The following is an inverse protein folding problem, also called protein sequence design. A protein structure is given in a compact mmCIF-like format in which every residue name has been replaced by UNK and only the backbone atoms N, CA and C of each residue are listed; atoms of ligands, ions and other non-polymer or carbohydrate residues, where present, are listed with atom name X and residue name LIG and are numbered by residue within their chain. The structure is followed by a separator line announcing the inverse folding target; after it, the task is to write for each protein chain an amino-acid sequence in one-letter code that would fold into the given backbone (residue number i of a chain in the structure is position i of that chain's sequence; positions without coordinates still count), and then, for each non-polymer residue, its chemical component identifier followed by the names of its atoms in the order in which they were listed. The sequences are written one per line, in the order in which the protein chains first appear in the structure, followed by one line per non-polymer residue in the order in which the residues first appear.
data_IF_386425936671
#
_entry.id   IF_386425936671
#
_cell.length_a   1.000
_cell.length_b   1.000
_cell.length_c   1.000
_cell.angle_alpha   90.00
_cell.angle_beta   90.00
_cell.angle_gamma   90.00
#
_symmetry.space_group_name_H-M   'P 1'
#
loop_
_entity.id
_entity.type
_entity.pdbx_description
1 polymer ?
#
# COMPACT_ATOMS: atom_id res chain seq x y z
N UNK A 1 -33.69 33.40 24.37
CA UNK A 1 -32.03 33.38 23.61
C UNK A 1 -31.41 31.84 23.93
N UNK A 2 -31.54 31.11 22.95
CA UNK A 2 -31.10 29.93 23.31
C UNK A 2 -29.31 30.04 22.58
N UNK A 3 -28.52 29.43 23.49
CA UNK A 3 -26.94 29.29 23.00
C UNK A 3 -26.94 28.15 22.30
N UNK A 4 -26.21 28.67 20.58
CA UNK A 4 -25.98 27.61 19.88
C UNK A 4 -24.85 26.77 20.08
N UNK A 5 -24.57 25.69 21.01
CA UNK A 5 -23.39 25.16 20.83
C UNK A 5 -22.74 24.83 19.42
N UNK A 6 -21.51 25.20 19.01
CA UNK A 6 -21.13 24.69 18.04
C UNK A 6 -19.66 23.78 18.85
N UNK A 7 -20.50 22.12 17.74
CA UNK A 7 -19.74 21.01 17.89
C UNK A 7 -18.56 21.26 17.00
N UNK A 8 -16.98 21.91 17.33
CA UNK A 8 -16.24 21.41 16.97
C UNK A 8 -16.08 19.89 17.24
N UNK A 9 -16.10 19.24 16.01
CA UNK A 9 -15.53 17.36 16.42
C UNK A 9 -13.98 17.24 15.93
N UNK A 10 -13.32 17.20 16.90
CA UNK A 10 -12.08 17.15 16.68
C UNK A 10 -12.05 15.48 16.70
N UNK A 11 -11.28 15.15 15.04
CA UNK A 11 -10.63 14.02 15.31
C UNK A 11 -8.67 14.16 14.75
N UNK A 12 -8.27 13.52 15.95
CA UNK A 12 -6.71 13.69 16.15
C UNK A 12 -6.60 12.35 15.27
N UNK A 13 -5.77 12.69 14.36
CA UNK A 13 -5.17 10.99 13.76
C UNK A 13 -3.93 10.85 14.11
N UNK A 14 -3.65 10.91 15.61
CA UNK A 14 -2.38 10.67 15.50
C UNK A 14 -1.29 9.64 15.31
N UNK A 15 -0.86 9.28 13.95
CA UNK A 15 -0.13 8.24 13.35
C UNK A 15 1.08 8.86 13.02
N UNK A 16 2.03 8.96 13.91
CA UNK A 16 3.82 9.63 13.24
C UNK A 16 4.12 8.63 12.17
N UNK A 17 3.81 7.65 11.26
CA UNK A 17 4.16 6.99 10.69
C UNK A 17 5.79 7.63 9.71
N UNK A 18 6.42 7.82 9.93
CA UNK A 18 7.97 8.30 9.15
C UNK A 18 8.51 7.29 8.17
N UNK A 19 8.12 8.13 7.23
CA UNK A 19 8.58 6.87 5.94
C UNK A 19 9.55 7.93 5.39
N UNK A 20 10.97 7.06 4.91
CA UNK A 20 12.08 7.68 4.29
C UNK A 20 11.38 7.36 2.50
N UNK A 21 11.63 8.92 1.85
CA UNK A 21 10.94 9.19 0.64
C UNK A 21 12.10 9.15 -0.60
N UNK A 22 13.47 8.91 -0.14
CA UNK A 22 14.57 8.61 -0.61
C UNK A 22 14.74 10.33 -1.56
N UNK A 23 13.91 11.29 -1.35
CA UNK A 23 14.46 12.53 -2.19
C UNK A 23 15.15 13.22 -1.48
N UNK A 24 16.04 13.39 0.29
CA UNK A 24 16.66 14.01 0.99
C UNK A 24 15.71 15.22 1.19
N UNK A 25 16.17 16.57 1.69
CA UNK A 25 15.32 17.26 2.08
C UNK A 25 14.70 18.14 0.83
N UNK A 26 13.87 18.30 1.73
CA UNK A 26 12.20 18.85 0.65
C UNK A 26 12.04 20.02 1.14
N UNK A 27 12.72 21.28 0.45
CA UNK A 27 12.32 22.43 0.09
C UNK A 27 11.30 23.13 -0.29
N UNK A 28 10.24 23.14 -1.26
CA UNK A 28 9.36 23.33 -2.19
C UNK A 28 8.30 22.64 -1.64
N UNK A 29 7.79 21.46 -1.64
CA UNK A 29 6.49 20.66 -1.62
C UNK A 29 6.80 19.49 -1.04
N UNK A 30 6.35 19.28 -0.03
CA UNK A 30 6.51 17.77 0.88
C UNK A 30 5.12 16.88 0.16
N UNK A 31 3.66 17.56 -0.54
CA UNK A 31 2.76 16.36 -0.88
C UNK A 31 3.51 15.45 -2.17
N UNK A 32 4.27 16.58 -3.00
CA UNK A 32 4.63 16.53 -4.25
C UNK A 32 5.82 15.92 -4.55
N UNK A 33 6.52 15.83 -3.52
CA UNK A 33 7.72 14.93 -2.79
C UNK A 33 7.28 13.78 -2.94
N UNK A 34 6.17 13.04 -1.89
CA UNK A 34 5.39 12.26 -1.87
C UNK A 34 5.10 11.22 -2.59
N UNK A 35 3.97 11.79 -3.57
CA UNK A 35 3.60 11.19 -4.50
C UNK A 35 4.84 10.58 -5.64
N UNK A 36 5.49 11.47 -6.20
CA UNK A 36 6.66 11.10 -6.42
C UNK A 36 7.43 9.98 -6.35
N UNK A 37 7.76 9.93 -4.76
CA UNK A 37 8.67 8.57 -4.05
C UNK A 37 7.93 7.42 -4.59
N UNK A 38 9.02 6.02 -4.03
CA UNK A 38 8.45 5.02 -3.91
C UNK A 38 6.99 4.35 -3.48
N UNK A 39 6.89 5.06 -2.01
CA UNK A 39 5.73 4.72 -1.63
C UNK A 39 4.35 4.35 -2.35
N UNK A 40 4.27 5.53 -3.55
CA UNK A 40 3.26 5.65 -4.41
C UNK A 40 3.00 5.64 -5.75
N UNK A 41 4.47 4.34 -6.30
CA UNK A 41 4.58 4.05 -7.40
C UNK A 41 3.12 2.97 -7.66
N UNK A 42 2.47 3.03 -8.90
CA UNK A 42 1.86 1.86 -9.47
C UNK A 42 2.27 0.86 -9.17
N UNK A 43 1.63 -0.58 -8.81
CA UNK A 43 1.64 -1.73 -8.69
C UNK A 43 1.23 -2.45 -9.70
N UNK A 44 1.63 -3.45 -9.96
CA UNK A 44 1.17 -4.46 -11.69
C UNK A 44 1.01 -6.00 -10.90
N UNK A 45 0.08 -6.27 -10.73
CA UNK A 45 -0.02 -7.18 -10.50
C UNK A 45 0.37 -8.75 -11.48
N UNK A 46 0.99 -9.65 -11.19
CA UNK A 46 0.86 -10.71 -12.49
C UNK A 46 -0.41 -11.85 -12.74
N UNK A 47 -1.08 -10.97 -13.40
CA UNK A 47 -2.33 -12.00 -14.26
C UNK A 47 -1.43 -13.31 -14.56
N UNK A 48 -2.70 -14.63 -14.09
CA UNK A 48 -2.36 -15.74 -14.02
C UNK A 48 -2.82 -16.78 -15.25
N UNK A 49 -3.05 -15.95 -15.93
CA UNK A 49 -3.04 -16.74 -17.59
C UNK A 49 -2.70 -15.88 -18.81
N UNK A 50 -1.99 -15.82 -20.43
CA UNK A 50 -1.84 -14.73 -21.41
C UNK A 50 0.05 -14.09 -21.21
N UNK A 51 -0.35 -13.46 -21.27
CA UNK A 51 1.07 -12.54 -21.62
C UNK A 51 1.92 -12.68 -20.19
N UNK A 52 2.98 -13.06 -20.29
CA UNK A 52 3.60 -12.71 -18.95
C UNK A 52 3.40 -13.63 -17.47
N UNK A 53 2.38 -14.56 -17.43
CA UNK A 53 1.52 -15.11 -16.63
C UNK A 53 2.46 -16.53 -16.45
N UNK A 54 3.50 -16.41 -17.41
CA UNK A 54 4.49 -18.65 -17.48
C UNK A 54 5.54 -18.03 -15.80
N UNK A 55 5.31 -19.13 -14.83
CA UNK A 55 5.78 -18.99 -13.98
C UNK A 55 6.92 -20.37 -14.26
N UNK A 56 8.03 -20.62 -14.17
CA UNK A 56 9.15 -21.62 -14.25
C UNK A 56 8.72 -22.96 -13.27
N UNK A 57 8.56 -22.46 -11.81
CA UNK A 57 8.35 -23.30 -11.22
C UNK A 57 6.94 -22.88 -10.47
N UNK A 58 5.95 -23.86 -10.56
CA UNK A 58 4.82 -23.86 -10.07
C UNK A 58 4.82 -23.82 -8.41
N UNK A 59 3.80 -23.34 -7.51
CA UNK A 59 3.46 -22.96 -6.27
C UNK A 59 3.61 -24.10 -5.19
N UNK A 60 2.96 -25.40 -6.06
CA UNK A 60 3.33 -26.70 -5.02
C UNK A 60 3.89 -27.38 -6.06
N UNK A 61 5.27 -27.41 -6.51
CA UNK A 61 6.01 -28.14 -6.97
C UNK A 61 6.32 -29.33 -6.07
N UNK A 62 5.96 -30.58 -6.36
CA UNK A 62 6.82 -32.23 -5.48
C UNK A 62 5.31 -32.59 -4.38
N UNK A 63 3.83 -31.47 -4.29
CA UNK A 63 3.10 -31.80 -3.56
C UNK A 63 2.45 -32.22 -4.39
N UNK A 64 1.74 -33.28 -3.77
CA UNK A 64 0.04 -34.16 -4.66
C UNK A 64 -0.95 -32.78 -4.23
N UNK A 65 -1.63 -32.61 -5.07
CA UNK A 65 -3.02 -31.43 -4.55
C UNK A 65 -4.03 -32.86 -4.16
N UNK A 66 -3.63 -33.98 -3.69
CA UNK A 66 -4.53 -34.75 -3.23
C UNK A 66 -4.43 -35.26 -2.10
N UNK A 67 -3.20 -34.96 -1.30
CA UNK A 67 -2.66 -35.76 -0.29
C UNK A 67 -3.39 -35.57 1.01
N UNK A 68 -4.95 -36.04 0.73
CA UNK A 68 -5.58 -36.20 2.05
C UNK A 68 -4.74 -37.15 2.87
N UNK A 69 -4.33 -36.69 3.72
CA UNK A 69 -3.85 -37.81 5.11
C UNK A 69 -5.13 -38.30 5.66
N UNK A 70 -5.53 -39.67 5.46
CA UNK A 70 -6.24 -40.13 6.42
C UNK A 70 -6.17 -40.66 7.91
#
# INVERSE_FOLDING_TARGET
MAQKQTRSSCHQTDTDIQVDLGRGDIKDNALKAMVTSKLFRAKVEKAKKGKGSFTRRAKHRGKEPYSKAA
#
